data_IF_516887999769
#
_entry.id   IF_516887999769
#
_cell.length_a   1.000
_cell.length_b   1.000
_cell.length_c   1.000
_cell.angle_alpha   90.00
_cell.angle_beta   90.00
_cell.angle_gamma   90.00
#
_symmetry.space_group_name_H-M   'P 1'
#
loop_
_entity.id
_entity.type
_entity.pdbx_description
1 polymer ?
#
# COMPACT_ATOMS: atom_id res chain seq x y z
N UNK A 1 5.81 23.93 10.79
CA UNK A 1 4.61 23.07 9.74
C UNK A 1 3.70 23.85 9.34
N UNK A 2 3.66 23.55 7.89
CA UNK A 2 2.30 24.19 7.13
C UNK A 2 1.08 23.29 7.20
N UNK A 3 -0.08 23.28 6.87
CA UNK A 3 -1.57 23.39 7.06
C UNK A 3 -1.54 22.57 5.67
N UNK A 4 -0.91 21.85 4.74
CA UNK A 4 -0.59 20.90 3.44
C UNK A 4 0.88 20.19 3.77
N UNK A 5 1.93 20.28 4.77
CA UNK A 5 2.71 19.25 5.36
C UNK A 5 1.91 18.58 6.59
N UNK A 6 1.38 19.10 7.63
CA UNK A 6 0.38 18.35 8.35
C UNK A 6 -0.69 16.88 7.47
N UNK A 7 -1.50 17.98 6.80
CA UNK A 7 -2.19 17.04 5.84
C UNK A 7 -1.16 15.91 5.63
N UNK A 8 -0.14 16.41 4.56
CA UNK A 8 0.93 15.02 4.11
C UNK A 8 0.99 14.56 4.85
N UNK A 9 1.21 14.81 6.13
CA UNK A 9 2.37 13.49 7.28
C UNK A 9 1.12 12.81 8.11
N UNK A 10 -0.37 12.92 7.83
CA UNK A 10 -1.13 12.79 8.79
C UNK A 10 -1.69 11.33 8.08
N UNK A 11 -1.98 11.64 6.24
CA UNK A 11 -2.19 11.13 5.25
C UNK A 11 -1.33 9.96 4.99
N UNK A 12 -0.23 10.03 5.01
CA UNK A 12 1.45 9.09 5.02
C UNK A 12 1.11 8.23 5.93
N UNK A 13 1.09 8.54 7.26
CA UNK A 13 1.24 8.13 8.40
C UNK A 13 -0.12 6.91 8.51
N UNK A 14 -1.74 7.54 8.26
CA UNK A 14 -2.43 6.65 8.23
C UNK A 14 -2.28 5.66 7.21
N UNK A 15 -2.00 6.07 5.91
CA UNK A 15 -1.97 5.19 5.26
C UNK A 15 -0.81 3.89 5.22
N UNK A 16 0.42 4.52 5.76
CA UNK A 16 1.43 2.99 6.32
C UNK A 16 1.45 2.57 7.48
N UNK A 17 0.65 3.34 8.56
CA UNK A 17 -0.18 1.89 9.39
C UNK A 17 -1.55 1.16 8.71
N UNK A 18 -1.82 1.56 7.73
CA UNK A 18 -2.92 0.42 7.04
C UNK A 18 -2.37 -0.60 6.10
N UNK A 19 -1.24 -0.67 5.58
CA UNK A 19 -0.40 -1.20 4.89
C UNK A 19 0.07 -1.86 5.42
N UNK A 20 0.96 -1.92 6.91
CA UNK A 20 1.42 -2.75 7.74
C UNK A 20 0.51 -3.65 8.26
N UNK A 21 -0.61 -3.29 8.79
CA UNK A 21 -1.93 -3.36 9.23
C UNK A 21 -2.46 -4.93 8.56
N UNK A 22 -2.56 -4.44 7.06
CA UNK A 22 -3.11 -5.11 6.48
C UNK A 22 -2.41 -6.08 5.63
N UNK A 23 -1.50 -5.95 4.51
CA UNK A 23 -1.02 -6.07 4.23
C UNK A 23 0.67 -7.24 4.78
N UNK A 24 1.00 -6.69 5.70
CA UNK A 24 1.71 -7.51 7.00
C UNK A 24 1.28 -8.33 7.98
N UNK A 25 0.74 -7.80 8.53
CA UNK A 25 0.12 -8.63 9.58
C UNK A 25 -1.78 -9.35 9.14
N UNK A 26 -2.32 -8.62 8.83
CA UNK A 26 -3.66 -9.59 8.36
C UNK A 26 -3.78 -10.95 7.65
N UNK A 27 -2.78 -10.29 6.23
CA UNK A 27 -3.05 -11.03 5.30
C UNK A 27 -2.42 -12.40 5.72
N UNK A 28 -1.09 -12.32 6.60
CA UNK A 28 -0.38 -14.21 6.97
C UNK A 28 -1.73 -14.45 7.84
N UNK A 29 -1.88 -13.70 8.95
CA UNK A 29 -2.06 -14.07 9.85
C UNK A 29 -3.54 -15.06 9.66
N UNK A 30 -4.45 -14.24 8.92
CA UNK A 30 -5.88 -15.39 8.33
C UNK A 30 -5.86 -16.58 7.97
N UNK A 31 -4.32 -16.57 7.44
CA UNK A 31 -4.39 -18.62 7.08
C UNK A 31 -4.06 -19.32 8.02
N UNK A 32 -3.80 -18.67 9.40
CA UNK A 32 -3.47 -19.32 9.95
C UNK A 32 -5.10 -19.71 11.68
N UNK A 33 -5.55 -19.02 11.23
CA UNK A 33 -6.96 -19.17 12.02
C UNK A 33 -7.28 -20.63 11.61
N UNK A 34 -7.69 -21.30 12.93
CA UNK A 34 -8.79 -22.84 13.00
C UNK A 34 -9.88 -22.90 11.94
N UNK A 35 -9.75 -23.64 11.14
CA UNK A 35 -11.19 -23.64 9.84
C UNK A 35 -11.20 -22.76 8.97
N UNK A 36 -10.11 -21.92 8.59
CA UNK A 36 -9.65 -21.57 7.46
C UNK A 36 -9.17 -22.36 6.01
N UNK A 37 -9.98 -22.49 4.96
CA UNK A 37 -9.05 -22.99 3.91
C UNK A 37 -8.88 -21.93 3.06
N UNK A 38 -7.88 -22.73 1.96
CA UNK A 38 -7.27 -21.95 1.27
C UNK A 38 -8.49 -20.98 0.09
N UNK A 39 -9.42 -21.47 -0.50
CA UNK A 39 -10.59 -20.68 -1.35
C UNK A 39 -10.86 -19.24 0.22
N UNK A 40 -11.32 -19.75 0.95
CA UNK A 40 -12.28 -19.18 2.30
C UNK A 40 -10.69 -17.94 2.41
N UNK A 41 -9.78 -17.88 2.60
CA UNK A 41 -8.30 -16.70 2.89
C UNK A 41 -8.61 -16.08 1.53
N UNK A 42 -8.35 -16.88 0.50
CA UNK A 42 -8.61 -16.27 -1.02
C UNK A 42 -9.30 -14.97 -0.87
N UNK A 43 -10.92 -15.69 -1.02
CA UNK A 43 -12.03 -14.78 -1.31
C UNK A 43 -12.36 -13.24 -0.04
N UNK A 44 -11.33 -13.58 1.22
CA UNK A 44 -11.65 -12.77 2.15
C UNK A 44 -10.23 -11.64 1.63
N UNK A 45 -9.30 -11.99 0.89
CA UNK A 45 -8.22 -11.53 0.52
C UNK A 45 -8.49 -10.33 -0.33
N UNK A 46 -9.54 -10.93 -1.21
CA UNK A 46 -9.85 -10.41 -2.45
C UNK A 46 -10.54 -9.18 -2.42
N UNK A 47 -11.51 -9.06 -1.14
CA UNK A 47 -12.50 -7.90 -0.55
C UNK A 47 -11.69 -6.73 0.35
N UNK A 48 -11.10 -7.23 1.47
CA UNK A 48 -9.91 -6.74 1.96
C UNK A 48 -8.84 -6.39 0.87
N UNK A 49 -8.24 -6.97 0.22
CA UNK A 49 -7.45 -5.57 -1.03
C UNK A 49 -8.08 -5.05 -1.68
N UNK A 50 -9.30 -5.05 -1.96
CA UNK A 50 -10.00 -3.73 -2.60
C UNK A 50 -10.48 -3.40 -1.66
N UNK A 51 -10.97 -3.03 -0.34
CA UNK A 51 -10.99 -1.69 0.16
C UNK A 51 -9.64 -1.20 0.62
N UNK A 52 -8.66 -2.02 0.86
CA UNK A 52 -7.38 -1.40 1.14
C UNK A 52 -7.25 -0.56 -0.25
N UNK A 53 -6.73 -0.97 -1.23
CA UNK A 53 -6.44 -0.41 -2.55
C UNK A 53 -7.52 0.93 -3.16
N UNK A 54 -8.51 0.96 -2.48
CA UNK A 54 -9.76 1.98 -2.51
C UNK A 54 -9.11 3.19 -1.56
N UNK A 55 -8.99 3.07 -0.86
CA UNK A 55 -8.39 3.77 0.47
C UNK A 55 -6.92 4.34 0.13
N UNK A 56 -6.22 3.45 -0.49
CA UNK A 56 -4.97 3.80 -0.54
C UNK A 56 -4.81 4.92 -1.75
N UNK A 57 -6.02 4.63 -2.25
CA UNK A 57 -6.05 5.78 -3.53
C UNK A 57 -6.41 7.42 -3.22
N UNK A 58 -7.66 7.34 -2.27
CA UNK A 58 -7.66 8.51 -1.76
C UNK A 58 -6.53 8.83 -0.68
N UNK A 59 -5.91 8.82 0.14
CA UNK A 59 -4.68 8.67 0.73
C UNK A 59 -3.76 9.58 -0.31
N UNK A 60 -3.54 8.94 -1.54
CA UNK A 60 -2.75 9.08 -2.55
C UNK A 60 -3.13 10.43 -3.33
N UNK A 61 -4.13 10.89 -3.66
CA UNK A 61 -5.44 11.80 -3.94
C UNK A 61 -5.19 12.95 -3.04
N UNK A 62 -5.28 12.70 -1.40
CA UNK A 62 -5.14 13.66 -0.80
C UNK A 62 -4.01 13.99 -0.64
N UNK A 63 -2.77 13.42 -0.69
CA UNK A 63 -0.93 13.69 -0.69
C UNK A 63 -0.76 14.57 -2.42
N UNK A 64 -1.64 14.28 -2.94
CA UNK A 64 -1.10 15.10 -4.08
C UNK A 64 -2.08 16.59 -4.26
N UNK A 65 -3.09 16.46 -3.38
CA UNK A 65 -3.57 17.78 -3.36
C UNK A 65 -2.69 18.85 -2.85
N UNK A 66 -2.73 18.08 -1.51
CA UNK A 66 -1.86 18.85 -0.42
C UNK A 66 -0.09 19.19 -1.15
N UNK A 67 0.35 18.63 -2.17
CA UNK A 67 1.50 18.81 -2.65
C UNK A 67 1.32 20.18 -3.54
N UNK A 68 0.34 19.92 -3.88
CA UNK A 68 -0.31 20.82 -5.43
C UNK A 68 -0.39 22.71 -4.67
N UNK A 69 -0.53 22.46 -3.08
CA UNK A 69 -1.18 23.77 -2.42
C UNK A 69 0.11 24.50 -1.94
N UNK A 70 1.04 23.69 -1.65
CA UNK A 70 1.93 23.82 -0.87
C UNK A 70 3.05 22.61 -0.75
N UNK A 71 4.34 22.67 -1.98
CA UNK A 71 4.87 21.69 -2.19
C UNK A 71 6.14 21.69 -1.23
N UNK A 72 6.45 20.84 -0.36
CA UNK A 72 7.85 20.64 0.46
C UNK A 72 9.01 20.45 -0.03
N UNK A 73 10.34 20.28 0.44
CA UNK A 73 11.42 20.24 -0.28
C UNK A 73 11.64 19.23 -0.96
N UNK A 74 12.50 19.50 -1.97
CA UNK A 74 12.51 18.11 -3.17
C UNK A 74 12.78 16.95 -2.87
N UNK A 75 13.57 16.44 -1.98
CA UNK A 75 13.82 15.53 -1.12
C UNK A 75 12.73 14.75 -0.46
N UNK A 76 11.58 15.50 -0.19
CA UNK A 76 10.17 15.18 0.75
C UNK A 76 9.73 14.64 -0.33
N UNK A 77 9.61 15.25 -1.50
CA UNK A 77 8.40 15.19 -2.93
C UNK A 77 8.47 13.97 -3.46
N UNK A 78 10.36 13.63 -4.21
CA UNK A 78 10.29 12.50 -4.32
C UNK A 78 10.20 11.47 -3.64
N UNK A 79 10.45 11.34 -2.16
CA UNK A 79 10.09 9.88 -1.58
C UNK A 79 8.77 10.11 -1.80
N UNK A 80 7.56 10.99 -2.07
CA UNK A 80 6.62 10.71 -1.85
C UNK A 80 5.99 10.24 -2.94
N UNK A 81 6.60 10.56 -4.26
CA UNK A 81 6.49 10.30 -5.70
C UNK A 81 6.53 8.99 -5.90
N UNK A 82 7.54 8.41 -5.07
CA UNK A 82 8.46 7.45 -5.19
C UNK A 82 6.86 6.45 -4.50
N UNK A 83 6.40 6.71 -3.24
CA UNK A 83 4.99 5.88 -2.94
C UNK A 83 3.92 5.80 -3.89
N UNK A 84 3.82 7.12 -4.43
CA UNK A 84 2.75 6.59 -5.12
C UNK A 84 2.74 6.17 -6.60
N UNK A 85 4.42 6.15 -7.22
CA UNK A 85 4.34 5.47 -8.17
C UNK A 85 4.20 4.15 -8.26
N UNK A 86 5.00 3.31 -7.00
CA UNK A 86 4.56 2.15 -6.17
C UNK A 86 3.08 1.47 -6.04
N UNK A 87 2.06 2.72 -5.90
CA UNK A 87 1.30 2.47 -5.62
C UNK A 87 0.17 2.13 -7.34
N UNK A 88 0.68 3.06 -8.09
CA UNK A 88 0.20 2.92 -9.52
C UNK A 88 0.79 1.59 -10.21
N UNK A 89 2.21 1.17 -9.94
CA UNK A 89 2.70 -0.09 -10.05
C UNK A 89 1.64 -1.15 -9.82
N UNK A 90 1.61 -1.35 -8.17
CA UNK A 90 0.99 -2.24 -7.83
C UNK A 90 -0.37 -2.45 -8.40
N UNK A 91 -1.72 -1.36 -8.39
CA UNK A 91 -2.78 -1.42 -9.28
C UNK A 91 -2.90 -1.77 -10.40
N UNK A 92 -1.96 -1.12 -11.65
CA UNK A 92 -1.82 -1.61 -13.14
C UNK A 92 -1.29 -2.78 -12.94
N UNK A 93 -0.14 -3.29 -12.78
CA UNK A 93 1.07 -4.83 -13.26
C UNK A 93 0.30 -5.67 -12.14
N UNK A 94 0.58 -5.41 -10.59
CA UNK A 94 1.13 -6.76 -10.17
C UNK A 94 -0.76 -7.36 -9.97
N UNK A 95 -1.51 -6.45 -9.43
CA UNK A 95 -2.77 -6.42 -8.68
C UNK A 95 -3.35 -7.24 -9.67
N UNK A 96 -3.82 -7.35 -11.22
CA UNK A 96 -4.47 -7.92 -12.40
C UNK A 96 -3.99 -9.26 -12.41
N UNK A 97 -2.25 -9.06 -12.01
CA UNK A 97 -2.06 -11.04 -12.37
C UNK A 97 -2.59 -11.70 -11.21
N UNK A 98 -2.19 -11.21 -9.79
CA UNK A 98 -2.43 -11.98 -8.64
C UNK A 98 -4.12 -12.37 -8.21
N UNK A 99 -4.77 -11.23 -9.39
CA UNK A 99 -6.23 -12.07 -8.80
C UNK A 99 -6.41 -12.53 -10.40
N UNK A 100 -6.10 -12.88 -11.32
CA UNK A 100 -6.24 -13.59 -12.39
C UNK A 100 -5.80 -15.11 -11.53
N UNK A 101 -4.76 -15.48 -10.98
CA UNK A 101 -4.16 -16.24 -10.45
C UNK A 101 -5.17 -16.73 -8.77
N UNK A 102 -5.40 -15.90 -8.12
CA UNK A 102 -6.67 -16.31 -7.17
C UNK A 102 -7.92 -16.92 -8.08
N UNK A 103 -8.23 -16.36 -9.07
CA UNK A 103 -9.24 -17.04 -10.13
C UNK A 103 -9.11 -18.61 -10.33
N UNK A 104 -7.96 -18.57 -10.96
CA UNK A 104 -7.36 -20.38 -11.45
C UNK A 104 -7.33 -20.75 -10.26
N UNK A 105 -7.29 -20.62 -9.04
CA UNK A 105 -6.92 -21.46 -7.67
C UNK A 105 -8.66 -21.74 -7.55
N UNK A 106 -9.61 -20.91 -7.10
CA UNK A 106 -11.08 -20.85 -6.81
C UNK A 106 -11.65 -21.71 -8.14
N UNK A 107 -11.56 -21.97 -8.93
CA UNK A 107 -12.13 -22.67 -10.56
C UNK A 107 -11.10 -23.82 -9.86
N UNK A 108 -10.47 -24.46 -9.02
CA UNK A 108 -9.94 -25.99 -8.65
C UNK A 108 -8.67 -25.98 -9.59
N UNK A 109 -7.90 -25.10 -10.43
CA UNK A 109 -6.48 -25.27 -11.12
C UNK A 109 -5.45 -25.35 -9.94
N UNK A 110 -4.42 -26.61 -9.68
CA UNK A 110 -3.36 -26.84 -9.16
C UNK A 110 -2.59 -25.57 -9.92
N UNK A 111 -1.90 -24.33 -9.14
CA UNK A 111 -1.30 -23.37 -9.66
C UNK A 111 0.12 -23.01 -9.13
N UNK A 112 1.65 -23.14 -9.66
CA UNK A 112 2.23 -23.28 -8.82
C UNK A 112 2.84 -21.78 -8.25
N UNK A 113 3.46 -22.23 -6.99
CA UNK A 113 4.48 -20.79 -6.05
C UNK A 113 4.56 -20.01 -7.57
N UNK A 114 4.05 -18.66 -7.46
CA UNK A 114 4.34 -17.67 -8.41
C UNK A 114 4.82 -16.55 -7.91
N UNK A 115 6.14 -15.65 -8.74
CA UNK A 115 6.69 -14.92 -8.82
C UNK A 115 5.97 -13.40 -7.94
N UNK A 116 4.87 -12.96 -8.28
CA UNK A 116 4.02 -12.30 -8.22
C UNK A 116 3.31 -11.66 -6.87
N UNK A 117 3.98 -12.96 -5.71
CA UNK A 117 3.85 -12.15 -4.56
C UNK A 117 5.10 -11.75 -3.68
N UNK A 118 6.36 -11.39 -4.49
CA UNK A 118 7.67 -11.22 -4.00
C UNK A 118 7.38 -9.83 -4.96
N UNK A 119 7.02 -9.90 -5.72
CA UNK A 119 7.01 -8.37 -6.82
C UNK A 119 5.86 -7.10 -6.12
N UNK A 120 4.71 -7.97 -5.28
CA UNK A 120 3.50 -6.97 -4.26
C UNK A 120 4.97 -6.55 -2.88
N UNK A 121 5.33 -7.69 -2.26
CA UNK A 121 6.25 -7.37 -1.52
C UNK A 121 7.25 -6.67 -0.99
N UNK A 122 7.75 -6.07 -2.57
CA UNK A 122 9.16 -5.84 -2.63
C UNK A 122 8.46 -4.03 -2.88
N UNK A 123 7.46 -3.97 -3.49
CA UNK A 123 6.66 -2.86 -3.97
C UNK A 123 6.07 -1.96 -2.72
N UNK A 124 5.50 -2.54 -1.62
CA UNK A 124 4.61 -2.56 -0.52
C UNK A 124 5.82 -1.88 0.62
N UNK A 125 7.23 -2.25 0.34
CA UNK A 125 8.53 -2.13 1.44
C UNK A 125 9.18 -1.23 0.50
N UNK A 126 8.82 -0.83 -0.19
CA UNK A 126 9.45 0.39 -1.42
C UNK A 126 8.35 1.74 -0.49
N UNK A 127 7.39 1.22 -0.61
CA UNK A 127 6.19 2.92 -0.51
C UNK A 127 6.11 2.73 0.98
N UNK A 128 6.73 1.49 2.10
CA UNK A 128 6.79 1.93 3.42
C UNK A 128 8.07 2.51 3.58
N UNK A 129 8.97 2.56 3.04
CA UNK A 129 9.72 3.62 3.36
C UNK A 129 10.31 4.73 2.78
N UNK A 130 9.04 5.00 1.30
CA UNK A 130 9.22 6.20 0.86
C UNK A 130 7.79 6.72 1.86
N UNK A 131 7.13 6.18 1.86
CA UNK A 131 5.90 7.12 3.40
C UNK A 131 6.50 7.31 4.91
N UNK A 132 7.28 6.56 5.18
CA UNK A 132 7.91 6.72 6.60
C UNK A 132 9.03 7.67 6.18
N UNK A 133 9.63 7.67 5.42
CA UNK A 133 11.03 8.38 5.07
C UNK A 133 10.23 9.96 4.74
N UNK A 134 9.35 10.31 3.67
CA UNK A 134 8.62 11.52 3.79
C UNK A 134 8.36 11.97 4.93
N UNK A 135 6.98 11.55 5.70
CA UNK A 135 6.96 11.82 7.09
C UNK A 135 7.84 12.03 8.08
N UNK A 136 9.08 11.53 8.16
CA UNK A 136 10.03 12.12 8.89
C UNK A 136 11.13 13.48 8.45
N UNK A 137 11.08 13.47 7.23
CA UNK A 137 11.47 14.66 6.67
C UNK A 137 10.72 15.92 6.80
N UNK A 138 9.23 15.82 6.71
CA UNK A 138 8.21 16.83 7.30
C UNK A 138 8.27 17.24 8.42
N UNK A 139 8.20 16.25 9.50
CA UNK A 139 8.40 16.59 10.97
C UNK A 139 9.98 17.11 11.51
N UNK A 140 11.18 16.87 10.78
CA UNK A 140 12.03 17.27 10.90
C UNK A 140 12.33 18.76 10.86
N UNK A 141 11.76 18.86 9.65
CA UNK A 141 11.60 20.33 8.99
C UNK A 141 11.01 21.09 10.20
N UNK A 142 10.01 20.67 10.47
CA UNK A 142 8.95 21.33 11.41
C UNK A 142 9.81 21.75 12.78
N UNK A 143 10.73 21.30 13.12
CA UNK A 143 11.13 21.50 14.28
C UNK A 143 12.67 22.30 14.30
N UNK A 144 13.18 22.76 13.22
CA UNK A 144 14.26 23.39 12.77
C UNK A 144 13.87 24.75 12.27
#
# INVERSE_FOLDING_TARGET
MTAAGAVITAAGLCWLGMVLAISFLEAPLKFRAPGVTVPIGLGIGRLVFRALNSVEIVFAATIVVALAIDPPGTVTVTALMVALAALLVQLTLVRPRLTRRSDAVLAGHDSPRSRGHYEYVVLEILKIAALLGGAILLLAHSVS
#
